data_IF_288738078202
#
_entry.id   IF_288738078202
#
_cell.length_a   1.000
_cell.length_b   1.000
_cell.length_c   1.000
_cell.angle_alpha   90.00
_cell.angle_beta   90.00
_cell.angle_gamma   90.00
#
_symmetry.space_group_name_H-M   'P 1'
#
loop_
_entity.id
_entity.type
_entity.pdbx_description
1 polymer ?
#
# COMPACT_ATOMS: atom_id res chain seq x y z
N UNK A 1 12.58 18.67 -8.64
CA UNK A 1 12.34 17.71 -7.93
C UNK A 1 11.14 17.40 -7.94
N UNK A 2 11.23 16.44 -8.39
CA UNK A 2 9.80 15.71 -8.98
C UNK A 2 8.92 14.81 -7.65
N UNK A 3 7.54 15.15 -7.38
CA UNK A 3 7.27 14.68 -6.26
C UNK A 3 5.86 13.82 -6.65
N UNK A 4 6.21 12.65 -6.23
CA UNK A 4 5.80 11.33 -6.47
C UNK A 4 4.68 10.88 -5.43
N UNK A 5 3.65 10.96 -5.56
CA UNK A 5 2.21 10.54 -5.11
C UNK A 5 1.54 9.75 -5.82
N UNK A 6 1.10 8.59 -5.20
CA UNK A 6 0.31 7.50 -5.50
C UNK A 6 -0.86 7.44 -4.71
N UNK A 7 -2.10 7.27 -5.41
CA UNK A 7 -3.34 7.11 -4.96
C UNK A 7 -4.04 5.77 -5.96
N UNK A 8 -4.63 4.86 -5.38
CA UNK A 8 -5.69 3.82 -5.37
C UNK A 8 -6.59 4.48 -6.43
N UNK A 9 -7.24 4.27 -7.59
CA UNK A 9 -8.41 4.73 -8.14
C UNK A 9 -9.21 3.05 -7.52
N UNK A 10 -10.09 3.62 -6.55
CA UNK A 10 -11.55 2.56 -6.41
C UNK A 10 -12.60 2.84 -7.20
N UNK A 11 -13.27 2.20 -7.74
CA UNK A 11 -14.65 2.70 -8.39
C UNK A 11 -16.03 2.34 -7.16
N UNK A 12 -16.46 3.37 -6.73
CA UNK A 12 -17.89 3.13 -6.01
C UNK A 12 -18.94 3.67 -6.64
N UNK A 13 -20.00 3.14 -7.03
CA UNK A 13 -21.20 3.32 -6.95
C UNK A 13 -21.59 3.87 -5.89
N UNK A 14 -22.13 5.23 -6.46
CA UNK A 14 -23.80 5.22 -6.84
C UNK A 14 -23.56 6.79 -7.23
N UNK A 15 -24.39 7.05 -8.61
CA UNK A 15 -24.34 7.95 -9.32
C UNK A 15 -22.55 7.51 -10.27
N UNK A 16 -23.06 7.58 -11.60
CA UNK A 16 -22.08 6.38 -12.78
C UNK A 16 -21.20 7.46 -12.77
N UNK A 17 -19.74 7.60 -12.35
CA UNK A 17 -19.05 8.71 -12.71
C UNK A 17 -18.80 8.53 -14.15
N UNK A 18 -18.37 9.12 -14.97
CA UNK A 18 -17.84 9.04 -16.50
C UNK A 18 -16.62 7.55 -16.42
N UNK A 19 -16.97 6.81 -17.28
CA UNK A 19 -16.03 5.62 -17.30
C UNK A 19 -14.42 6.03 -17.30
N UNK A 20 -13.96 5.98 -16.03
CA UNK A 20 -12.68 6.09 -15.46
C UNK A 20 -11.77 5.64 -17.04
N UNK A 21 -10.98 6.86 -17.89
CA UNK A 21 -9.93 6.59 -18.70
C UNK A 21 -9.24 5.34 -19.00
N UNK A 22 -9.48 4.70 -19.74
CA UNK A 22 -8.67 3.03 -20.35
C UNK A 22 -7.22 3.64 -19.85
N UNK A 23 -6.66 2.93 -18.60
CA UNK A 23 -5.39 2.70 -17.95
C UNK A 23 -4.59 1.96 -18.85
N UNK A 24 -3.31 3.01 -19.76
CA UNK A 24 -2.62 2.35 -20.44
C UNK A 24 -1.84 0.99 -19.53
N UNK A 25 -1.88 0.14 -19.25
CA UNK A 25 -1.24 -1.11 -18.86
C UNK A 25 -0.30 -1.99 -19.33
N UNK A 26 1.39 -1.62 -19.12
CA UNK A 26 1.77 -2.20 -20.14
C UNK A 26 2.79 -3.51 -18.76
N UNK A 27 3.36 -4.52 -19.76
CA UNK A 27 3.87 -5.24 -19.06
C UNK A 27 5.12 -5.21 -18.53
N UNK A 28 5.39 -5.43 -17.20
CA UNK A 28 7.25 -5.05 -17.12
C UNK A 28 7.84 -6.25 -16.26
N UNK A 29 7.08 -7.53 -16.50
CA UNK A 29 7.12 -9.03 -16.14
C UNK A 29 6.30 -9.87 -15.71
N UNK A 30 6.71 -11.29 -15.47
CA UNK A 30 5.37 -12.01 -14.99
C UNK A 30 4.71 -11.72 -14.22
N UNK A 31 3.42 -11.49 -14.72
CA UNK A 31 2.59 -11.14 -13.56
C UNK A 31 2.51 -9.79 -12.89
N UNK A 32 3.33 -8.82 -13.30
CA UNK A 32 3.62 -7.50 -13.17
C UNK A 32 3.49 -6.51 -14.62
N UNK A 33 2.49 -5.65 -14.28
CA UNK A 33 1.78 -4.64 -15.23
C UNK A 33 2.03 -3.11 -14.86
N UNK A 34 2.97 -1.98 -15.74
CA UNK A 34 2.65 -0.94 -14.97
C UNK A 34 2.05 0.34 -15.85
N UNK A 35 1.08 1.32 -14.93
CA UNK A 35 1.01 2.40 -16.06
C UNK A 35 1.78 3.57 -15.05
N UNK A 36 1.67 4.80 -15.85
CA UNK A 36 1.94 5.89 -15.69
C UNK A 36 0.76 7.11 -16.58
N UNK A 37 0.55 7.88 -15.64
CA UNK A 37 -0.33 8.66 -15.77
C UNK A 37 -0.79 9.95 -14.91
N UNK A 38 -1.06 11.49 -15.42
CA UNK A 38 -1.26 12.52 -14.35
C UNK A 38 -2.64 11.61 -13.52
N UNK A 39 -2.48 12.37 -12.28
CA UNK A 39 -3.28 12.42 -10.89
C UNK A 39 -4.94 12.98 -11.32
N UNK A 40 -5.06 14.13 -11.96
CA UNK A 40 -6.15 14.92 -12.49
C UNK A 40 -5.62 15.87 -14.08
N UNK A 41 -6.47 15.94 -15.31
CA UNK A 41 -6.37 16.36 -15.94
C UNK A 41 -6.12 17.92 -15.87
N UNK A 42 -6.55 18.38 -15.23
CA UNK A 42 -6.29 20.16 -15.00
C UNK A 42 -6.22 20.49 -13.45
N UNK A 43 -5.96 21.59 -13.30
CA UNK A 43 -5.53 22.12 -11.93
C UNK A 43 -4.53 21.47 -11.41
N UNK A 44 -4.19 22.19 -10.05
CA UNK A 44 -3.23 22.05 -9.28
C UNK A 44 -2.47 20.30 -8.63
N UNK A 45 -3.79 19.60 -9.18
CA UNK A 45 -3.14 18.12 -9.39
C UNK A 45 -2.67 17.73 -10.49
N UNK A 46 -2.60 18.31 -11.77
CA UNK A 46 -1.97 17.75 -13.31
C UNK A 46 -0.73 17.33 -13.05
N UNK A 47 0.09 18.34 -12.46
CA UNK A 47 1.67 18.31 -12.15
C UNK A 47 1.93 16.91 -10.79
N UNK A 48 0.65 16.21 -10.86
CA UNK A 48 1.29 15.06 -9.92
C UNK A 48 1.04 13.82 -11.06
N UNK A 49 2.02 12.68 -10.68
CA UNK A 49 2.48 11.90 -11.42
C UNK A 49 1.76 10.32 -11.02
N UNK A 50 1.09 10.11 -11.20
CA UNK A 50 0.61 8.72 -10.53
C UNK A 50 1.52 7.71 -11.65
N UNK A 51 2.66 7.12 -10.57
CA UNK A 51 2.83 4.96 -11.26
C UNK A 51 2.52 4.38 -10.48
N UNK A 52 1.47 3.57 -11.04
CA UNK A 52 0.72 2.63 -10.69
C UNK A 52 0.87 1.02 -11.20
N UNK A 53 1.18 0.30 -10.20
CA UNK A 53 1.51 -1.33 -10.00
C UNK A 53 0.36 -2.09 -9.86
N UNK A 54 0.39 -3.13 -11.15
CA UNK A 54 -0.96 -4.84 -11.02
C UNK A 54 0.31 -5.49 -10.63
N UNK A 55 -0.09 -6.04 -9.86
CA UNK A 55 0.31 -8.02 -8.91
C UNK A 55 -0.68 -8.69 -9.06
N UNK A 56 -0.09 -9.79 -10.12
CA UNK A 56 -0.98 -10.96 -9.90
C UNK A 56 -0.11 -11.87 -9.23
N UNK A 57 -0.73 -11.88 -7.74
CA UNK A 57 0.21 -12.40 -6.62
C UNK A 57 0.52 -14.06 -6.84
N UNK A 58 -0.34 -14.65 -7.19
CA UNK A 58 -0.02 -16.26 -7.53
C UNK A 58 1.15 -16.31 -8.39
N UNK A 59 1.52 -15.39 -8.97
CA UNK A 59 2.81 -15.49 -10.20
C UNK A 59 4.14 -14.58 -9.75
N UNK A 60 4.07 -14.21 -8.41
CA UNK A 60 5.25 -13.58 -7.75
C UNK A 60 5.60 -14.37 -6.59
N UNK A 61 6.70 -13.89 -6.07
CA UNK A 61 7.43 -14.57 -4.77
C UNK A 61 7.09 -13.13 -4.28
N UNK A 62 6.49 -13.01 -3.23
CA UNK A 62 6.62 -11.63 -1.93
C UNK A 62 7.79 -11.56 -1.32
N UNK A 63 8.37 -10.67 -0.61
CA UNK A 63 9.41 -10.75 0.22
C UNK A 63 9.40 -9.55 1.58
N UNK A 64 9.19 -9.57 3.05
CA UNK A 64 9.31 -8.87 3.54
C UNK A 64 10.67 -8.41 4.18
N UNK A 65 11.37 -7.32 3.55
CA UNK A 65 12.76 -7.04 3.64
C UNK A 65 13.06 -5.79 4.47
N UNK A 66 13.58 -6.34 6.02
CA UNK A 66 13.95 -5.73 6.59
C UNK A 66 15.45 -5.48 6.90
N UNK A 67 16.14 -3.89 6.56
CA UNK A 67 17.22 -3.85 6.46
C UNK A 67 17.64 -2.89 7.60
N UNK A 68 18.25 -2.83 8.66
CA UNK A 68 18.54 -1.37 9.59
C UNK A 68 20.25 -1.52 9.67
N UNK A 69 20.51 -0.13 9.99
CA UNK A 69 21.93 0.16 10.19
C UNK A 69 21.65 0.79 11.56
N UNK A 70 22.87 1.05 12.23
CA UNK A 70 23.24 1.71 13.64
C UNK A 70 22.48 0.78 14.88
N UNK A 71 22.53 -0.76 14.67
CA UNK A 71 21.73 -1.71 16.03
C UNK A 71 20.12 -1.96 15.78
N UNK A 72 19.98 -1.33 14.52
CA UNK A 72 18.21 -1.34 14.29
C UNK A 72 17.68 0.28 14.27
N UNK A 73 18.36 1.52 14.55
CA UNK A 73 17.99 2.70 14.35
C UNK A 73 17.46 3.49 13.31
N UNK A 74 17.94 2.92 12.50
CA UNK A 74 17.67 3.33 11.06
C UNK A 74 17.73 1.97 9.77
N UNK A 75 16.49 3.03 9.37
CA UNK A 75 16.43 1.71 7.77
C UNK A 75 17.57 2.34 6.91
N UNK A 76 18.34 0.77 6.23
CA UNK A 76 19.44 0.76 5.41
C UNK A 76 19.16 0.32 3.90
N UNK A 77 17.70 0.03 3.72
CA UNK A 77 17.50 -0.03 2.39
C UNK A 77 17.61 0.70 1.51
N UNK A 78 18.19 0.31 0.11
CA UNK A 78 18.12 1.18 -1.07
C UNK A 78 17.76 0.62 -2.16
N UNK A 79 17.67 1.17 -3.51
CA UNK A 79 17.09 0.86 -4.36
C UNK A 79 18.29 -0.07 -5.08
N UNK A 80 19.66 0.08 -5.11
CA UNK A 80 20.72 -0.67 -4.96
C UNK A 80 20.86 -2.22 -4.93
N UNK A 81 20.23 -1.86 -3.46
CA UNK A 81 20.11 -3.16 -2.45
C UNK A 81 19.26 -4.35 -3.12
N UNK A 82 17.94 -3.80 -3.58
CA UNK A 82 17.13 -4.62 -4.56
C UNK A 82 17.92 -6.26 -5.02
N UNK A 83 17.22 -7.21 -4.93
CA UNK A 83 18.40 -8.52 -5.56
C UNK A 83 17.62 -8.13 -7.28
N UNK A 84 18.91 -8.81 -8.09
CA UNK A 84 18.68 -8.69 -9.42
C UNK A 84 17.93 -9.77 -10.33
N UNK A 85 17.06 -10.43 -9.28
CA UNK A 85 16.23 -11.09 -9.98
C UNK A 85 14.51 -10.37 -9.70
N UNK A 86 14.47 -9.11 -8.50
CA UNK A 86 13.16 -8.64 -8.31
C UNK A 86 12.74 -8.00 -9.28
N UNK A 87 11.54 -7.96 -9.12
CA UNK A 87 10.95 -6.80 -10.26
C UNK A 87 10.40 -5.34 -9.85
N UNK A 88 9.92 -5.47 -8.59
CA UNK A 88 9.50 -4.25 -7.76
C UNK A 88 10.28 -4.33 -6.22
N UNK A 89 10.44 -3.33 -5.98
CA UNK A 89 10.74 -2.79 -4.30
C UNK A 89 9.64 -1.48 -3.81
N UNK A 90 9.32 -1.48 -2.81
CA UNK A 90 8.23 -0.67 -2.33
C UNK A 90 8.58 0.10 -1.06
N UNK A 91 8.38 1.15 -0.33
CA UNK A 91 8.71 1.26 0.81
C UNK A 91 7.51 0.52 1.99
N UNK A 92 8.21 -0.09 2.49
CA UNK A 92 6.95 -0.43 3.95
C UNK A 92 6.25 0.31 4.65
N UNK A 93 5.61 -0.32 5.50
CA UNK A 93 4.64 0.40 6.78
C UNK A 93 5.20 1.73 7.46
N UNK A 94 4.82 2.43 7.75
CA UNK A 94 4.55 3.62 8.94
C UNK A 94 5.64 3.27 9.73
N UNK A 95 6.54 3.89 10.24
CA UNK A 95 7.63 4.28 11.14
C UNK A 95 7.10 5.48 12.08
N UNK A 96 7.33 5.42 13.60
CA UNK A 96 7.20 6.22 14.68
C UNK A 96 8.84 6.12 15.25
N UNK A 97 9.67 7.31 15.46
CA UNK A 97 10.72 8.08 16.30
C UNK A 97 11.62 6.22 15.65
N UNK A 98 11.75 6.10 14.58
CA UNK A 98 12.32 5.76 13.51
C UNK A 98 12.31 4.01 13.73
N UNK A 99 11.33 3.82 14.54
CA UNK A 99 10.85 2.05 14.55
C UNK A 99 9.68 1.77 13.29
N UNK A 100 10.07 0.31 12.74
CA UNK A 100 8.32 0.33 12.42
C UNK A 100 6.86 0.85 13.49
N UNK A 101 5.84 1.01 12.82
CA UNK A 101 4.65 0.94 13.47
C UNK A 101 3.61 -0.27 12.88
N UNK A 102 2.87 -0.85 14.22
CA UNK A 102 1.75 -1.59 13.50
C UNK A 102 2.19 -2.99 13.30
N UNK A 103 1.28 -4.01 12.94
CA UNK A 103 1.32 -5.23 12.76
C UNK A 103 2.61 -5.86 12.37
N UNK A 104 3.70 -6.39 12.70
CA UNK A 104 4.61 -7.16 11.72
C UNK A 104 4.76 -8.50 11.95
N UNK A 105 4.67 -9.30 10.88
CA UNK A 105 5.02 -10.71 11.27
C UNK A 105 5.46 -11.10 9.74
N UNK A 106 6.67 -11.78 10.13
CA UNK A 106 7.87 -12.29 9.36
C UNK A 106 8.08 -13.73 9.20
N UNK A 107 7.72 -14.52 8.32
CA UNK A 107 8.13 -16.10 8.33
C UNK A 107 7.08 -16.74 8.91
N UNK A 108 5.38 -15.93 9.33
CA UNK A 108 4.98 -16.83 10.20
C UNK A 108 5.37 -16.36 12.19
N UNK A 109 6.20 -15.42 11.85
CA UNK A 109 6.59 -15.37 13.11
C UNK A 109 6.25 -13.58 13.38
N UNK A 110 5.62 -13.57 14.33
CA UNK A 110 5.14 -12.10 14.58
C UNK A 110 5.89 -11.57 15.87
N UNK A 111 6.89 -10.32 14.83
CA UNK A 111 8.08 -9.46 15.46
C UNK A 111 7.41 -8.21 16.15
N UNK A 112 6.18 -7.83 15.71
CA UNK A 112 5.90 -6.43 16.53
C UNK A 112 4.18 -6.93 16.60
N UNK A 113 3.36 -6.91 17.71
CA UNK A 113 1.98 -6.84 17.80
C UNK A 113 1.52 -5.49 17.17
N UNK A 114 -0.04 -5.62 16.78
CA UNK A 114 -0.91 -4.87 16.18
C UNK A 114 -0.95 -3.90 16.73
N UNK A 115 -0.72 -2.18 15.97
CA UNK A 115 -1.12 -1.06 16.68
C UNK A 115 -2.39 -0.95 16.38
N UNK A 116 -3.08 0.13 17.27
CA UNK A 116 -4.72 0.58 17.32
C UNK A 116 -4.60 1.72 16.34
N UNK A 117 -6.01 2.01 16.11
CA UNK A 117 -6.40 3.28 15.04
C UNK A 117 -7.61 2.75 14.34
N UNK A 118 -8.95 3.68 13.78
CA UNK A 118 -9.88 3.23 13.10
C UNK A 118 -9.55 3.15 11.65
N UNK A 119 -8.32 3.81 10.98
CA UNK A 119 -7.79 3.42 9.92
C UNK A 119 -7.38 2.75 9.80
N UNK A 120 -6.15 1.66 10.69
CA UNK A 120 -4.94 0.59 10.48
C UNK A 120 -5.05 -0.72 10.11
N UNK A 121 -5.35 -0.19 8.91
CA UNK A 121 -5.59 -1.49 7.92
C UNK A 121 -4.16 -2.20 8.05
N UNK A 122 -4.21 -4.13 8.22
CA UNK A 122 -3.25 -4.80 7.80
C UNK A 122 -3.00 -5.66 6.21
N UNK A 123 -2.16 -5.38 5.72
CA UNK A 123 -1.89 -6.24 4.29
C UNK A 123 -1.29 -7.10 4.95
N UNK A 124 -2.01 -8.63 4.39
CA UNK A 124 -1.62 -10.04 4.99
C UNK A 124 -1.13 -10.86 3.66
N UNK A 125 0.02 -11.64 4.07
CA UNK A 125 0.30 -12.34 3.05
C UNK A 125 0.28 -14.13 3.12
N UNK A 126 -0.33 -15.13 2.82
CA UNK A 126 -0.25 -16.32 3.23
C UNK A 126 -0.79 -17.26 2.09
N UNK A 127 0.14 -18.23 1.91
CA UNK A 127 0.05 -19.36 0.57
C UNK A 127 0.32 -18.67 -0.23
N UNK A 128 0.92 -17.52 -1.11
CA UNK A 128 0.59 -16.54 -2.13
C UNK A 128 -0.54 -15.95 -2.25
N UNK A 129 -1.34 -15.57 -1.49
CA UNK A 129 -2.68 -14.68 -1.14
C UNK A 129 -2.63 -13.80 -0.90
N UNK A 130 -3.20 -12.65 -1.09
CA UNK A 130 -2.76 -11.51 -0.55
C UNK A 130 -4.05 -11.17 -0.20
N UNK A 131 -4.44 -10.27 1.10
CA UNK A 131 -5.93 -9.67 1.62
C UNK A 131 -5.61 -8.38 2.31
N UNK A 132 -6.16 -7.65 2.51
CA UNK A 132 -6.57 -6.01 3.53
C UNK A 132 -6.77 -6.56 4.81
N UNK A 133 -6.84 -7.06 6.06
CA UNK A 133 -7.61 -7.08 7.45
C UNK A 133 -7.79 -5.32 7.59
N UNK A 134 -9.06 -5.30 8.56
CA UNK A 134 -9.66 -4.16 8.97
C UNK A 134 -9.08 -4.16 10.64
N UNK A 135 -8.74 -3.61 11.29
CA UNK A 135 -8.59 -3.80 12.88
C UNK A 135 -9.06 -4.73 13.51
N UNK A 136 -10.05 -4.48 13.52
CA UNK A 136 -11.12 -6.18 14.21
C UNK A 136 -10.95 -7.21 13.69
N UNK A 137 -10.24 -7.49 12.13
CA UNK A 137 -10.13 -8.48 11.27
C UNK A 137 -8.78 -9.11 12.00
N UNK A 138 -7.79 -8.32 12.21
CA UNK A 138 -6.30 -8.70 12.59
C UNK A 138 -6.39 -10.02 14.00
N UNK A 139 -6.89 -9.72 14.58
CA UNK A 139 -7.06 -10.66 15.84
C UNK A 139 -7.21 -12.38 15.79
N UNK A 140 -8.10 -12.84 14.73
CA UNK A 140 -8.20 -13.58 14.17
C UNK A 140 -6.95 -14.15 13.02
N UNK A 141 -6.29 -13.52 12.65
CA UNK A 141 -5.19 -13.97 11.54
C UNK A 141 -3.78 -14.18 12.56
N UNK A 142 -3.89 -13.65 13.95
CA UNK A 142 -2.26 -13.66 14.25
C UNK A 142 -2.34 -15.46 14.35
N UNK A 143 -1.17 -15.59 14.44
CA UNK A 143 -0.29 -17.06 14.48
C UNK A 143 -0.42 -17.79 12.54
N UNK A 144 -1.49 -17.28 11.92
CA UNK A 144 -1.80 -17.91 10.78
C UNK A 144 -1.69 -17.72 9.67
N UNK A 145 -0.71 -16.54 9.42
CA UNK A 145 -0.17 -15.74 8.03
C UNK A 145 1.11 -15.35 7.91
N UNK A 146 2.09 -15.77 7.30
CA UNK A 146 2.84 -15.97 6.61
C UNK A 146 3.75 -14.73 6.60
N UNK A 147 3.11 -13.60 5.90
CA UNK A 147 3.57 -11.99 6.02
C UNK A 147 2.38 -10.90 6.77
N UNK A 148 2.72 -10.15 7.72
CA UNK A 148 1.51 -9.29 7.76
C UNK A 148 2.50 -7.68 7.73
N UNK A 149 1.58 -6.73 7.13
CA UNK A 149 2.45 -5.04 7.85
C UNK A 149 1.05 -4.19 7.66
N UNK A 150 0.92 -3.68 9.13
CA UNK A 150 0.20 -2.57 9.15
C UNK A 150 0.45 -1.19 8.74
N UNK A 151 -0.32 -0.63 8.32
CA UNK A 151 -0.70 0.71 7.68
C UNK A 151 -1.38 1.90 7.89
N UNK A 152 -1.01 3.15 7.60
CA UNK A 152 -2.09 3.84 7.74
C UNK A 152 -2.22 5.33 6.82
N UNK A 153 -2.90 5.64 6.53
CA UNK A 153 -4.65 5.42 6.86
C UNK A 153 -5.46 4.79 5.33
N UNK A 154 -6.49 3.86 5.91
CA UNK A 154 -6.79 3.38 4.86
C UNK A 154 -7.88 4.30 4.29
N UNK A 155 -7.53 3.83 3.22
CA UNK A 155 -8.15 5.23 1.95
C UNK A 155 -9.61 4.69 1.21
N UNK A 156 -9.81 3.54 1.22
CA UNK A 156 -11.49 2.79 1.02
C UNK A 156 -11.21 1.90 1.66
N UNK A 157 -12.46 1.25 2.17
CA UNK A 157 -12.93 0.58 2.73
C UNK A 157 -14.51 -0.18 2.39
N UNK A 158 -14.45 -0.88 1.88
CA UNK A 158 -15.55 -1.89 1.22
C UNK A 158 -15.79 -1.01 -0.17
N UNK A 159 -15.24 -0.30 -0.95
CA UNK A 159 -15.28 0.78 -2.03
C UNK A 159 -15.62 2.23 -1.23
N UNK A 160 -15.81 2.74 -0.45
CA UNK A 160 -16.06 3.61 0.59
C UNK A 160 -14.95 4.19 0.71
N UNK A 161 -14.72 6.22 0.94
CA UNK A 161 -13.76 6.49 1.45
C UNK A 161 -14.29 6.47 2.77
N UNK A 162 -13.84 6.64 4.02
CA UNK A 162 -13.79 6.63 5.38
C UNK A 162 -14.13 8.18 5.46
N UNK A 163 -15.14 8.72 6.45
CA UNK A 163 -15.06 9.84 6.83
C UNK A 163 -14.11 10.75 6.99
N UNK A 164 -13.30 9.72 8.14
CA UNK A 164 -11.98 10.51 8.52
C UNK A 164 -11.39 11.39 7.21
N UNK A 165 -11.38 11.03 6.26
CA UNK A 165 -10.39 11.37 5.11
C UNK A 165 -11.74 12.46 4.11
N UNK A 166 -12.67 12.93 4.74
CA UNK A 166 -13.29 13.89 4.05
C UNK A 166 -14.07 14.45 4.97
N UNK A 167 -13.68 14.87 6.35
CA UNK A 167 -14.12 15.73 7.30
C UNK A 167 -12.98 16.70 8.26
N UNK A 168 -12.35 17.78 7.89
CA UNK A 168 -11.12 18.30 8.57
C UNK A 168 -11.44 17.47 10.15
N UNK A 169 -10.18 17.28 10.81
CA UNK A 169 -10.20 17.42 12.51
C UNK A 169 -10.47 15.77 12.96
N UNK A 170 -10.27 15.40 12.16
CA UNK A 170 -11.09 13.89 12.29
C UNK A 170 -9.36 12.81 12.26
N UNK A 171 -8.32 13.51 12.61
CA UNK A 171 -6.94 12.70 13.13
C UNK A 171 -6.41 12.36 11.57
N UNK A 172 -6.77 12.94 10.42
CA UNK A 172 -5.96 12.85 9.43
C UNK A 172 -5.71 14.66 8.74
N UNK A 173 -4.56 15.00 8.76
CA UNK A 173 -4.37 16.13 8.12
C UNK A 173 -4.70 16.25 6.95
N UNK A 174 -5.74 16.51 6.25
CA UNK A 174 -6.53 16.60 4.80
C UNK A 174 -5.52 17.73 4.17
N UNK A 175 -4.40 18.57 4.77
CA UNK A 175 -4.29 19.96 4.02
C UNK A 175 -2.95 19.11 3.62
N UNK A 176 -1.94 18.17 4.41
CA UNK A 176 -0.65 17.80 4.19
C UNK A 176 -0.46 17.33 2.84
N UNK A 177 0.49 17.35 2.15
CA UNK A 177 0.68 16.86 0.61
C UNK A 177 2.06 16.31 0.65
N UNK A 178 2.26 15.36 0.58
CA UNK A 178 3.31 14.83 0.64
C UNK A 178 3.51 13.67 -0.90
N UNK A 179 4.47 12.92 -1.08
CA UNK A 179 4.99 11.40 -1.80
C UNK A 179 4.13 10.88 -1.14
N UNK A 180 3.25 9.82 -1.61
CA UNK A 180 2.78 8.83 -1.27
C UNK A 180 2.37 7.35 -1.98
N UNK A 181 2.61 6.29 -0.80
CA UNK A 181 2.69 5.12 -1.22
C UNK A 181 1.01 4.52 -1.12
N UNK A 182 0.56 3.89 -1.77
CA UNK A 182 -0.98 3.19 -1.30
C UNK A 182 -0.69 1.47 -2.03
N UNK A 183 -1.56 0.68 -1.36
CA UNK A 183 -1.86 -0.77 -1.63
C UNK A 183 -3.06 -0.87 -1.28
N UNK A 184 -3.40 -1.91 -2.52
CA UNK A 184 -4.88 -1.75 -2.68
C UNK A 184 -5.25 -3.36 -3.23
N UNK A 185 -6.48 -3.93 -3.44
CA UNK A 185 -6.77 -5.02 -3.50
C UNK A 185 -7.82 -4.97 -5.25
N UNK A 186 -7.62 -4.97 -6.01
CA UNK A 186 -8.75 -4.65 -7.38
C UNK A 186 -9.92 -6.38 -7.44
N UNK A 187 -10.79 -6.14 -7.90
CA UNK A 187 -11.90 -6.73 -7.85
C UNK A 187 -11.98 -8.21 -8.94
N UNK A 188 -10.12 -8.13 -9.45
CA UNK A 188 -9.93 -9.60 -9.77
C UNK A 188 -8.97 -10.22 -8.99
N UNK A 189 -8.78 -9.46 -7.57
CA UNK A 189 -8.23 -10.17 -6.68
C UNK A 189 -6.57 -9.59 -6.83
N UNK A 190 -6.07 -9.07 -7.81
CA UNK A 190 -4.72 -8.56 -7.99
C UNK A 190 -4.15 -7.54 -6.90
N UNK A 191 -3.39 -7.20 -6.48
CA UNK A 191 -2.50 -6.36 -5.98
C UNK A 191 -2.16 -5.21 -6.24
N UNK A 192 -2.76 -4.09 -5.92
CA UNK A 192 -2.68 -2.71 -6.82
C UNK A 192 -1.86 -1.99 -5.94
N UNK A 193 -0.64 -1.00 -6.72
CA UNK A 193 0.10 -0.09 -5.76
C UNK A 193 -0.11 0.88 -6.40
#
# INVERSE_FOLDING_TARGET
MTRTALFLLGVAGSTAPAAPPSVPWAPVGAGVERASFPLARKGVLASVQVIAVRVAPCRVALEFVERTRYEGLRGAWTVDSMGSDAILALNGGQFREGTPWGWIVRDGVEQQPPGTGALAMALVVDNGAVRLLRPDEIAAARGTVQHAIQSYPALVVDGVMPTQLRTPGQGVDLAHRDSRLAIGIDRDGRMLV
#
